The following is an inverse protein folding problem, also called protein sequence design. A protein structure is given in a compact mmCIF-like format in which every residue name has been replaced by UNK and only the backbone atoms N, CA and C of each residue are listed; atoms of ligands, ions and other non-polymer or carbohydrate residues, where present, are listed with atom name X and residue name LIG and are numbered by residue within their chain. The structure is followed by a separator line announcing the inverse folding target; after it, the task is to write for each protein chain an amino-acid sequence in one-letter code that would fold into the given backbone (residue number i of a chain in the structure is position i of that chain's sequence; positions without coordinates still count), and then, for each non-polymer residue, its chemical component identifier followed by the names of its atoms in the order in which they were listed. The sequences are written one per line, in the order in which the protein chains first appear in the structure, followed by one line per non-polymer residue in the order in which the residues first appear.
data_IF_054029841611
#
_entry.id   IF_054029841611
#
_cell.length_a   1.000
_cell.length_b   1.000
_cell.length_c   1.000
_cell.angle_alpha   90.00
_cell.angle_beta   90.00
_cell.angle_gamma   90.00
#
_symmetry.space_group_name_H-M   'P 1'
#
loop_
_entity.id
_entity.type
_entity.pdbx_description
1 polymer ?
#
# COMPACT_ATOMS: atom_id res chain seq x y z
N UNK A 1 5.77 -26.11 5.16
CA UNK A 1 4.51 -24.91 4.82
C UNK A 1 3.99 -24.39 4.05
N UNK A 2 3.01 -24.19 2.88
CA UNK A 2 3.03 -23.65 1.51
C UNK A 2 2.47 -22.41 1.93
N UNK A 3 2.29 -22.10 3.04
CA UNK A 3 1.68 -20.60 3.06
C UNK A 3 2.49 -19.24 3.28
N UNK A 4 3.13 -18.23 2.76
CA UNK A 4 3.85 -17.28 3.49
C UNK A 4 3.40 -16.61 4.40
N UNK A 5 2.06 -16.50 4.77
CA UNK A 5 1.17 -16.08 5.62
C UNK A 5 1.26 -16.48 6.91
N UNK A 6 1.36 -18.32 7.03
CA UNK A 6 1.69 -18.63 8.33
C UNK A 6 3.04 -18.25 8.77
N UNK A 7 3.83 -18.53 7.72
CA UNK A 7 5.32 -18.76 7.75
C UNK A 7 5.72 -17.20 8.73
N UNK A 8 5.08 -15.72 8.10
CA UNK A 8 5.29 -14.32 8.46
C UNK A 8 4.93 -14.38 9.94
N UNK A 9 3.45 -14.67 10.08
CA UNK A 9 2.78 -14.62 11.18
C UNK A 9 3.80 -15.54 12.66
N UNK A 10 3.90 -16.88 12.00
CA UNK A 10 5.25 -17.33 13.03
C UNK A 10 6.09 -16.94 13.21
N UNK A 11 7.21 -16.39 12.37
CA UNK A 11 8.21 -15.30 12.70
C UNK A 11 8.08 -14.44 13.67
N UNK A 12 6.95 -13.59 13.43
CA UNK A 12 6.35 -12.62 14.12
C UNK A 12 5.97 -12.68 15.48
N UNK A 13 5.26 -13.97 15.86
CA UNK A 13 4.83 -14.21 16.88
C UNK A 13 6.48 -15.04 17.82
N UNK A 14 7.51 -15.79 16.72
CA UNK A 14 8.42 -15.89 17.47
C UNK A 14 9.46 -14.44 18.22
N UNK A 15 9.50 -14.16 17.14
CA UNK A 15 10.21 -12.11 17.44
C UNK A 15 9.51 -11.63 18.94
N UNK A 16 8.18 -11.51 18.82
CA UNK A 16 7.49 -10.81 20.33
C UNK A 16 7.71 -11.83 21.22
N UNK A 17 7.80 -12.89 21.32
CA UNK A 17 8.08 -13.54 22.85
C UNK A 17 8.91 -13.62 23.26
N UNK A 18 10.41 -13.13 22.20
CA UNK A 18 11.49 -13.58 22.83
C UNK A 18 11.61 -11.72 22.82
N UNK A 19 11.35 -11.10 21.90
CA UNK A 19 11.58 -9.62 22.55
C UNK A 19 10.67 -9.15 23.89
N UNK A 20 9.67 -10.14 24.39
CA UNK A 20 9.27 -10.15 25.57
C UNK A 20 10.23 -10.48 26.96
N UNK A 21 10.85 -11.50 26.27
CA UNK A 21 11.90 -12.32 27.42
C UNK A 21 13.03 -11.25 27.40
N UNK A 22 13.08 -11.09 26.39
CA UNK A 22 14.42 -9.67 26.48
C UNK A 22 13.97 -8.59 26.99
N UNK A 23 13.21 -8.06 27.51
CA UNK A 23 12.60 -7.01 28.13
C UNK A 23 12.27 -7.65 29.58
N UNK A 24 11.60 -8.17 29.79
CA UNK A 24 11.12 -8.71 31.16
C UNK A 24 12.59 -9.73 32.06
N UNK A 25 12.99 -10.61 31.21
CA UNK A 25 14.35 -11.29 32.19
C UNK A 25 15.57 -10.90 32.03
N UNK A 26 16.21 -10.05 31.21
CA UNK A 26 17.38 -9.58 30.64
C UNK A 26 17.56 -8.36 30.81
N UNK A 27 16.51 -7.60 31.24
CA UNK A 27 16.98 -5.94 31.29
C UNK A 27 17.19 -5.03 30.23
N UNK A 28 16.83 -5.29 28.79
CA UNK A 28 17.18 -4.63 27.89
C UNK A 28 18.84 -4.40 27.24
N UNK A 29 19.72 -5.79 27.76
CA UNK A 29 20.85 -5.28 27.62
C UNK A 29 21.10 -5.65 25.98
N UNK A 30 22.07 -4.27 25.94
CA UNK A 30 22.18 -3.86 24.53
C UNK A 30 23.40 -5.05 23.71
N UNK A 31 24.51 -5.76 24.44
CA UNK A 31 24.85 -6.86 23.92
C UNK A 31 24.01 -7.83 23.52
N UNK A 32 22.69 -8.33 24.28
CA UNK A 32 21.99 -9.00 24.09
C UNK A 32 21.25 -8.96 23.01
N UNK A 33 20.38 -7.86 22.97
CA UNK A 33 19.84 -6.93 22.17
C UNK A 33 20.39 -7.64 20.64
N UNK A 34 22.22 -7.41 20.28
CA UNK A 34 22.38 -7.48 18.70
C UNK A 34 22.69 -8.85 18.49
N UNK A 35 22.72 -9.71 19.60
CA UNK A 35 22.82 -11.42 19.10
C UNK A 35 21.61 -11.71 19.03
N UNK A 36 20.38 -10.96 19.64
CA UNK A 36 18.72 -11.69 19.55
C UNK A 36 18.64 -11.32 17.70
N UNK A 37 18.91 -10.15 17.86
CA UNK A 37 18.65 -9.59 16.31
C UNK A 37 19.48 -10.35 15.17
N UNK A 38 20.61 -10.57 15.59
CA UNK A 38 21.52 -11.48 14.39
C UNK A 38 20.93 -12.86 14.86
N UNK A 39 20.30 -13.44 15.83
CA UNK A 39 19.54 -14.84 15.65
C UNK A 39 18.22 -14.83 15.04
N UNK A 40 17.19 -13.70 14.96
CA UNK A 40 16.53 -13.67 14.25
C UNK A 40 16.65 -13.64 13.04
N UNK A 41 17.73 -12.93 12.49
CA UNK A 41 18.13 -12.82 11.20
C UNK A 41 18.81 -13.72 10.67
N UNK A 42 19.56 -14.83 11.36
CA UNK A 42 19.98 -16.41 11.08
C UNK A 42 18.83 -17.00 10.47
N UNK A 43 17.87 -17.32 11.44
CA UNK A 43 16.48 -18.26 11.26
C UNK A 43 15.83 -17.65 10.09
N UNK A 44 15.67 -16.17 10.07
CA UNK A 44 14.96 -15.62 8.51
C UNK A 44 15.79 -16.53 7.43
N UNK A 45 17.12 -15.92 7.45
CA UNK A 45 17.93 -16.18 6.69
C UNK A 45 17.77 -18.44 6.04
N UNK A 46 17.94 -18.87 7.13
CA UNK A 46 18.75 -20.11 7.64
C UNK A 46 16.92 -20.96 7.33
N UNK A 47 16.02 -20.12 8.00
CA UNK A 47 14.49 -21.27 8.09
C UNK A 47 14.16 -22.27 7.08
N UNK A 48 14.46 -23.41 7.65
CA UNK A 48 13.62 -24.68 6.68
C UNK A 48 12.03 -24.46 6.36
N UNK A 49 11.46 -23.60 7.00
CA UNK A 49 10.44 -23.36 6.66
C UNK A 49 9.68 -21.87 5.72
N UNK A 50 10.80 -21.30 5.12
CA UNK A 50 10.71 -20.71 3.86
C UNK A 50 9.93 -21.09 2.99
N UNK A 51 8.65 -21.21 2.14
CA UNK A 51 8.10 -21.49 1.12
C UNK A 51 9.22 -21.78 0.06
N UNK A 52 8.68 -22.95 -0.43
CA UNK A 52 10.31 -23.39 -1.46
C UNK A 52 9.87 -22.44 -2.62
N UNK A 53 11.33 -21.72 -2.56
CA UNK A 53 11.70 -20.74 -3.95
C UNK A 53 10.98 -19.17 -3.67
N UNK A 54 10.05 -18.83 -2.51
CA UNK A 54 10.26 -17.63 -2.40
C UNK A 54 11.31 -16.75 -1.59
N UNK A 55 11.68 -15.07 -1.77
CA UNK A 55 12.51 -14.58 -0.89
C UNK A 55 11.13 -14.17 0.22
N UNK A 56 12.42 -13.45 0.97
CA UNK A 56 12.13 -12.79 2.19
C UNK A 56 11.30 -11.51 1.66
N UNK A 57 11.94 -11.18 0.32
CA UNK A 57 10.78 -9.39 0.16
C UNK A 57 9.81 -9.75 -0.02
N UNK A 58 9.23 -10.78 -1.22
CA UNK A 58 8.12 -11.05 -1.93
C UNK A 58 7.10 -12.04 -0.70
N UNK A 59 7.54 -12.36 0.43
CA UNK A 59 6.73 -13.43 1.16
C UNK A 59 6.19 -12.16 2.15
N UNK A 60 7.54 -10.88 2.11
CA UNK A 60 6.69 -9.86 3.61
C UNK A 60 5.94 -9.04 2.36
N UNK A 61 6.09 -8.49 1.56
CA UNK A 61 5.17 -7.49 0.62
C UNK A 61 3.55 -8.04 0.47
N UNK A 62 3.43 -9.44 0.47
CA UNK A 62 2.35 -10.52 -0.19
C UNK A 62 1.40 -10.66 1.47
N UNK A 63 2.13 -10.75 2.58
CA UNK A 63 1.90 -10.58 3.88
C UNK A 63 1.50 -8.98 4.56
N UNK A 64 2.21 -7.85 3.75
CA UNK A 64 1.54 -6.43 4.37
C UNK A 64 0.31 -6.59 3.23
N UNK A 65 0.05 -6.81 2.49
CA UNK A 65 -0.66 -6.60 1.41
C UNK A 65 -2.11 -7.18 2.59
N UNK A 66 -1.92 -8.24 2.20
CA UNK A 66 -3.25 -9.17 3.07
C UNK A 66 -3.66 -7.94 4.15
N UNK A 67 -2.99 -7.89 5.29
CA UNK A 67 -2.74 -7.33 6.09
C UNK A 67 -3.32 -6.17 5.90
N UNK A 68 -3.77 -5.32 4.75
CA UNK A 68 -4.21 -4.11 4.41
C UNK A 68 -5.45 -4.26 3.49
N UNK A 69 -6.15 -5.04 2.97
CA UNK A 69 -6.95 -5.52 2.23
C UNK A 69 -9.10 -5.41 3.68
N UNK A 70 -9.74 -4.95 2.73
CA UNK A 70 -10.73 -4.50 3.45
C UNK A 70 -11.68 -5.96 3.53
N UNK A 71 -10.84 -6.81 3.05
CA UNK A 71 -11.41 -8.06 3.73
C UNK A 71 -11.22 -8.78 5.28
N UNK A 72 -10.21 -8.28 5.53
CA UNK A 72 -9.70 -8.70 6.82
C UNK A 72 -10.35 -7.59 8.03
N UNK A 73 -11.80 -7.66 8.09
CA UNK A 73 -12.31 -6.26 9.10
C UNK A 73 -12.21 -7.39 10.22
N UNK A 74 -12.03 -8.71 10.43
CA UNK A 74 -12.01 -9.59 11.58
C UNK A 74 -10.86 -9.27 12.62
N UNK A 75 -9.87 -8.22 12.35
CA UNK A 75 -8.99 -8.16 13.09
C UNK A 75 -9.75 -6.28 13.23
N UNK A 76 -9.27 -6.20 14.99
CA UNK A 76 -9.73 -4.97 15.24
C UNK A 76 -8.30 -3.77 15.23
N UNK A 77 -8.55 -2.77 14.89
CA UNK A 77 -7.52 -1.70 14.41
C UNK A 77 -6.15 -1.30 15.28
N UNK A 78 -6.69 -1.60 16.36
CA UNK A 78 -5.39 -1.75 17.10
C UNK A 78 -4.84 -3.10 17.28
N UNK A 79 -5.07 -3.79 17.02
CA UNK A 79 -3.92 -5.41 16.46
C UNK A 79 -3.14 -5.21 15.55
N UNK A 80 -3.98 -4.51 14.09
CA UNK A 80 -3.62 -4.21 13.37
C UNK A 80 -2.24 -3.66 13.16
N UNK A 81 -2.33 -2.67 13.89
CA UNK A 81 -1.65 -1.12 13.56
C UNK A 81 -0.16 -2.14 14.42
N UNK A 82 -0.51 -2.58 15.36
CA UNK A 82 1.04 -3.65 15.97
C UNK A 82 1.40 -4.70 15.13
N UNK A 83 0.45 -5.09 14.53
CA UNK A 83 1.06 -6.18 13.32
C UNK A 83 2.09 -5.76 12.43
N UNK A 84 1.76 -4.08 11.81
CA UNK A 84 2.13 -3.83 10.97
C UNK A 84 3.28 -3.37 11.41
N UNK A 85 3.59 -2.97 12.60
CA UNK A 85 5.08 -2.56 13.27
C UNK A 85 5.95 -3.71 13.51
N UNK A 86 5.37 -4.76 13.75
CA UNK A 86 6.45 -5.63 14.14
C UNK A 86 6.74 -6.32 12.38
N UNK A 87 5.99 -6.29 11.86
CA UNK A 87 6.37 -6.70 10.57
C UNK A 87 7.32 -6.07 9.72
N UNK A 88 7.31 -5.12 10.12
CA UNK A 88 8.21 -3.49 9.33
C UNK A 88 9.50 -4.42 9.41
N UNK A 89 10.13 -4.79 10.91
CA UNK A 89 11.25 -4.37 11.55
C UNK A 89 11.89 -5.74 10.38
N UNK A 90 11.09 -6.84 9.82
CA UNK A 90 11.84 -7.36 8.71
C UNK A 90 12.22 -6.86 7.11
N UNK A 91 12.11 -5.87 7.19
CA UNK A 91 12.53 -4.76 6.55
C UNK A 91 13.48 -4.71 6.07
N UNK A 92 14.79 -4.99 7.18
CA UNK A 92 15.79 -4.44 7.51
C UNK A 92 16.78 -5.66 7.34
N UNK A 93 15.71 -7.22 7.04
CA UNK A 93 16.58 -7.91 6.87
C UNK A 93 16.36 -8.51 5.54
N UNK A 94 15.86 -7.61 4.36
CA UNK A 94 15.68 -7.87 2.97
C UNK A 94 16.95 -7.27 2.70
N UNK A 95 17.49 -8.88 1.70
CA UNK A 95 18.60 -8.25 0.98
C UNK A 95 18.43 -7.82 -0.41
N UNK A 96 17.60 -8.14 -1.08
CA UNK A 96 16.88 -7.88 -2.41
C UNK A 96 15.51 -6.43 -2.35
N UNK A 97 16.25 -5.25 -1.73
CA UNK A 97 15.34 -4.43 -1.10
C UNK A 97 14.25 -3.43 -2.28
N UNK A 98 14.67 -3.83 -3.55
CA UNK A 98 14.19 -3.37 -4.57
C UNK A 98 13.04 -3.76 -5.78
N UNK A 99 13.51 -5.80 -5.18
CA UNK A 99 12.45 -6.45 -5.64
C UNK A 99 11.48 -6.14 -4.78
N UNK A 100 11.45 -5.92 -3.00
CA UNK A 100 10.42 -5.60 -2.65
C UNK A 100 9.71 -4.34 -2.88
N UNK A 101 10.69 -3.20 -2.94
CA UNK A 101 9.59 -2.00 -3.47
C UNK A 101 8.87 -2.35 -4.71
N UNK A 102 9.37 -2.95 -5.60
CA UNK A 102 8.92 -3.12 -7.00
C UNK A 102 7.00 -3.63 -6.58
N UNK A 103 7.37 -4.95 -5.90
CA UNK A 103 5.93 -5.89 -5.75
C UNK A 103 5.44 -4.91 -4.66
N UNK A 104 5.89 -4.11 -3.56
CA UNK A 104 4.88 -2.89 -3.18
C UNK A 104 4.09 -2.29 -3.58
N UNK A 105 4.95 -1.55 -4.70
CA UNK A 105 4.31 -0.55 -5.63
C UNK A 105 2.96 -0.98 -6.23
N UNK A 106 3.52 -2.23 -7.03
CA UNK A 106 2.21 -2.85 -7.84
C UNK A 106 0.97 -2.73 -6.81
N UNK A 107 1.18 -3.70 -5.58
CA UNK A 107 0.13 -4.54 -4.93
C UNK A 107 -0.55 -3.14 -4.17
N UNK A 108 0.18 -2.04 -3.68
CA UNK A 108 -0.40 -0.62 -3.49
C UNK A 108 -1.26 -0.36 -4.37
N UNK A 109 -0.40 -0.10 -5.68
CA UNK A 109 -1.12 0.34 -6.70
C UNK A 109 -2.60 -0.43 -6.93
N UNK A 110 -2.72 -1.78 -7.16
CA UNK A 110 -4.01 -2.41 -7.05
C UNK A 110 -4.62 -2.22 -5.22
N UNK A 111 -4.55 -1.79 -4.92
CA UNK A 111 -5.53 -1.88 -3.54
C UNK A 111 -5.64 -0.49 -3.29
N UNK A 112 -5.40 0.56 -3.94
CA UNK A 112 -5.72 2.00 -4.15
C UNK A 112 -6.39 2.18 -4.98
N UNK A 113 -5.89 1.61 -6.09
CA UNK A 113 -6.97 1.63 -7.53
C UNK A 113 -8.38 0.94 -7.27
N UNK A 114 -8.34 0.01 -6.67
CA UNK A 114 -9.63 -0.56 -6.57
C UNK A 114 -10.14 -0.62 -5.26
N UNK A 115 -9.84 0.52 -4.72
CA UNK A 115 -9.97 0.50 -3.12
C UNK A 115 -10.37 -0.49 -2.25
N UNK A 116 -9.67 -1.33 -2.45
CA UNK A 116 -9.08 -2.34 -1.94
C UNK A 116 -8.51 -2.30 -0.42
N UNK A 117 -8.01 -1.03 -0.12
CA UNK A 117 -7.29 -0.87 0.97
C UNK A 117 -8.06 -0.82 2.27
N UNK A 118 -8.21 -1.30 3.20
CA UNK A 118 -9.05 -0.93 4.88
C UNK A 118 -8.82 0.32 5.41
N UNK A 119 -8.07 1.57 4.68
CA UNK A 119 -7.55 1.97 5.20
C UNK A 119 -6.55 3.08 5.00
N UNK A 120 -6.65 4.67 4.30
CA UNK A 120 -5.43 5.61 3.68
C UNK A 120 -3.90 5.67 5.05
N UNK A 121 -4.82 5.62 6.22
CA UNK A 121 -4.22 5.88 7.16
C UNK A 121 -3.14 4.59 7.50
N UNK A 122 -3.36 3.56 7.31
CA UNK A 122 -2.91 2.27 8.17
C UNK A 122 -1.48 2.16 6.87
N UNK A 123 -2.05 2.26 5.24
CA UNK A 123 -0.89 2.33 4.06
C UNK A 123 -0.08 3.62 4.30
N UNK A 124 -0.70 4.76 4.93
CA UNK A 124 0.38 5.94 5.30
C UNK A 124 1.74 5.68 6.67
N UNK A 125 0.86 4.71 7.58
CA UNK A 125 1.69 4.30 8.70
C UNK A 125 2.98 3.39 8.70
N UNK A 126 2.41 2.35 7.48
CA UNK A 126 3.30 1.34 6.98
C UNK A 126 4.46 2.16 6.19
N UNK A 127 4.23 3.00 4.95
CA UNK A 127 4.49 3.97 4.31
C UNK A 127 5.93 4.60 5.53
N UNK A 128 5.52 5.34 6.26
CA UNK A 128 6.31 5.86 7.28
C UNK A 128 7.39 4.72 8.14
N UNK A 129 7.13 3.86 8.55
CA UNK A 129 7.96 2.75 8.91
C UNK A 129 8.86 2.16 8.00
N UNK A 130 8.58 2.23 7.10
CA UNK A 130 9.43 1.63 5.85
C UNK A 130 10.75 2.74 5.68
N UNK A 131 10.40 4.37 5.73
CA UNK A 131 11.02 5.35 5.93
C UNK A 131 11.69 5.89 6.82
N UNK A 132 11.27 4.99 7.85
CA UNK A 132 12.35 5.11 9.19
C UNK A 132 13.18 4.18 9.35
N UNK A 133 13.16 2.95 8.53
CA UNK A 133 14.43 1.77 8.47
C UNK A 133 15.16 2.14 7.13
N UNK A 134 14.48 2.93 6.14
CA UNK A 134 15.84 2.96 5.33
C UNK A 134 14.90 4.39 4.47
N UNK A 135 15.92 5.31 4.86
CA UNK A 135 15.61 5.99 3.24
C UNK A 135 15.71 5.80 1.83
N UNK A 136 14.50 5.69 0.83
CA UNK A 136 14.76 5.06 -0.16
C UNK A 136 13.79 6.19 -1.20
N UNK A 137 13.94 6.68 -2.10
CA UNK A 137 13.56 7.52 -2.88
C UNK A 137 11.74 7.05 -3.39
N UNK A 138 11.82 5.82 -3.68
CA UNK A 138 10.45 4.96 -3.74
C UNK A 138 9.26 5.56 -2.56
N UNK A 139 9.56 5.31 -1.23
CA UNK A 139 8.87 5.99 -0.38
C UNK A 139 7.80 7.26 -0.74
N UNK A 140 8.67 8.24 -1.64
CA UNK A 140 8.29 9.25 -1.76
C UNK A 140 6.81 9.28 -2.70
N UNK A 141 7.05 8.11 -3.81
CA UNK A 141 6.39 7.91 -4.61
C UNK A 141 4.69 6.95 -4.15
N UNK A 142 4.85 6.38 -2.86
CA UNK A 142 4.27 5.73 -2.16
C UNK A 142 3.31 6.63 -1.44
N UNK A 143 3.81 8.00 -0.63
CA UNK A 143 2.92 8.91 0.01
C UNK A 143 2.20 9.64 -0.93
N UNK A 144 2.94 9.50 -2.31
CA UNK A 144 1.86 10.25 -3.31
C UNK A 144 1.14 9.52 -3.97
N UNK A 145 1.22 8.26 -4.09
CA UNK A 145 0.09 7.36 -4.54
C UNK A 145 -1.39 8.14 -3.88
N UNK A 146 -0.78 7.23 -2.24
CA UNK A 146 -1.88 7.51 -1.26
C UNK A 146 -2.65 9.30 -1.27
N UNK A 147 -1.88 10.15 -1.73
CA UNK A 147 -1.99 11.41 -1.27
C UNK A 147 -3.23 11.83 -3.16
N UNK A 148 -2.66 11.14 -4.08
CA UNK A 148 -3.64 11.37 -5.27
C UNK A 148 -5.02 10.66 -5.05
N UNK A 149 -5.26 9.43 -4.27
CA UNK A 149 -6.23 8.97 -3.95
C UNK A 149 -7.02 10.07 -3.06
N UNK A 150 -6.25 10.78 -1.85
CA UNK A 150 -7.64 11.10 -0.91
C UNK A 150 -7.49 12.64 -1.31
N UNK A 151 -7.18 13.02 -2.72
CA UNK A 151 -7.28 14.38 -3.64
C UNK A 151 -8.30 14.08 -4.58
N UNK A 152 -8.69 12.50 -4.88
CA UNK A 152 -9.23 12.24 -5.87
C UNK A 152 -10.92 12.04 -5.21
N UNK A 153 -11.04 11.88 -3.55
CA UNK A 153 -12.28 11.44 -2.95
C UNK A 153 -12.42 13.52 -2.23
N UNK A 154 -11.71 13.86 -2.50
CA UNK A 154 -11.95 15.49 -1.96
C UNK A 154 -12.75 16.26 -3.02
N UNK A 155 -11.83 16.34 -4.13
CA UNK A 155 -12.42 16.35 -5.72
C UNK A 155 -13.99 15.83 -5.73
N UNK A 156 -14.43 14.70 -5.57
CA UNK A 156 -15.44 13.82 -6.13
C UNK A 156 -16.72 14.43 -4.81
N UNK A 157 -16.32 14.72 -3.76
CA UNK A 157 -17.14 15.58 -2.68
C UNK A 157 -17.63 16.82 -3.25
N UNK A 158 -16.48 17.73 -4.07
CA UNK A 158 -16.23 18.86 -4.21
C UNK A 158 -17.51 18.80 -5.72
N UNK A 159 -17.37 17.90 -6.33
CA UNK A 159 -18.15 17.92 -7.39
C UNK A 159 -19.27 16.98 -7.45
N UNK A 160 -19.35 16.70 -6.16
CA UNK A 160 -21.24 16.34 -6.07
C UNK A 160 -22.16 17.26 -5.39
N UNK A 161 -20.94 18.62 -5.24
CA UNK A 161 -21.75 19.90 -4.58
C UNK A 161 -22.01 21.00 -6.11
N UNK A 162 -21.84 20.64 -7.60
CA UNK A 162 -21.41 21.38 -8.44
C UNK A 162 -22.82 20.93 -9.03
N UNK A 163 -23.43 22.03 -9.73
CA UNK A 163 -24.91 21.94 -10.44
C UNK A 163 -24.97 21.02 -11.28
N UNK A 164 -23.84 20.73 -12.18
CA UNK A 164 -24.03 20.16 -13.33
C UNK A 164 -24.14 18.47 -13.00
N UNK A 165 -23.40 18.05 -11.94
CA UNK A 165 -22.65 16.97 -11.30
C UNK A 165 -23.97 15.20 -11.87
N UNK A 166 -22.85 14.69 -11.97
CA UNK A 166 -23.48 13.89 -12.47
C UNK A 166 -23.10 12.59 -11.74
N UNK A 167 -23.67 11.31 -11.92
CA UNK A 167 -23.32 10.08 -10.96
C UNK A 167 -22.11 9.35 -11.77
N UNK A 168 -21.11 10.27 -11.84
CA UNK A 168 -19.66 9.45 -11.98
C UNK A 168 -18.91 9.51 -11.06
N UNK A 169 -17.48 8.65 -10.49
CA UNK A 169 -16.42 8.55 -9.65
C UNK A 169 -15.32 8.61 -10.25
N UNK A 170 -14.71 10.44 -10.09
CA UNK A 170 -13.06 10.24 -10.89
C UNK A 170 -12.67 9.97 -9.91
N UNK A 171 -10.98 9.44 -10.51
CA UNK A 171 -9.72 9.39 -9.98
C UNK A 171 -9.30 9.81 -10.35
N UNK A 172 -8.22 11.02 -10.07
CA UNK A 172 -7.18 11.45 -10.68
C UNK A 172 -5.59 11.33 -10.03
N UNK A 173 -4.84 10.98 -11.24
CA UNK A 173 -3.39 10.26 -10.53
C UNK A 173 -2.36 10.96 -11.27
N UNK A 174 -1.90 11.32 -10.44
CA UNK A 174 -0.69 11.79 -11.12
C UNK A 174 0.58 11.12 -12.22
N UNK A 175 0.76 11.54 -13.19
CA UNK A 175 1.57 10.81 -14.51
C UNK A 175 2.87 10.26 -13.87
N UNK A 176 3.69 11.17 -13.07
CA UNK A 176 4.97 10.84 -12.78
C UNK A 176 5.03 9.28 -11.95
N UNK A 177 4.08 9.19 -11.09
CA UNK A 177 4.05 8.27 -9.82
C UNK A 177 3.30 6.63 -10.23
N UNK A 178 2.44 6.96 -11.55
CA UNK A 178 1.58 5.44 -11.41
C UNK A 178 2.20 5.17 -13.39
N UNK A 179 1.77 3.89 -12.94
CA UNK A 179 2.32 3.08 -14.28
C UNK A 179 1.13 3.11 -15.52
N UNK A 180 1.00 3.82 -15.16
CA UNK A 180 -0.67 4.16 -16.25
C UNK A 180 -0.31 4.83 -17.66
N UNK A 181 -0.44 3.98 -19.10
CA UNK A 181 -0.30 4.70 -20.37
C UNK A 181 -1.61 5.46 -21.01
N UNK A 182 -1.43 6.93 -21.10
CA UNK A 182 -2.38 7.15 -22.29
C UNK A 182 -2.68 6.23 -23.28
N UNK A 183 -3.98 5.61 -24.03
CA UNK A 183 -4.30 4.95 -24.73
C UNK A 183 -4.01 6.39 -26.17
N UNK A 184 -3.92 5.11 -27.42
CA UNK A 184 -3.42 6.18 -28.31
C UNK A 184 -4.67 7.25 -29.33
N UNK A 185 -5.79 6.19 -28.77
CA UNK A 185 -7.69 6.71 -29.46
C UNK A 185 -8.72 6.83 -28.24
N UNK A 186 -9.27 7.84 -28.07
CA UNK A 186 -10.40 7.91 -27.31
C UNK A 186 -11.85 7.80 -27.39
N UNK A 187 -12.32 6.49 -27.50
CA UNK A 187 -13.67 6.88 -28.31
C UNK A 187 -14.52 6.59 -27.23
N UNK A 188 -14.80 7.55 -26.58
CA UNK A 188 -15.96 7.85 -25.42
C UNK A 188 -17.60 7.99 -26.07
N UNK A 189 -18.44 7.14 -25.54
CA UNK A 189 -19.97 7.15 -25.96
C UNK A 189 -20.57 8.26 -25.28
N UNK A 190 -21.65 8.94 -25.88
CA UNK A 190 -21.92 10.10 -25.88
C UNK A 190 -22.17 10.82 -25.14
N UNK A 191 -23.28 9.63 -24.63
CA UNK A 191 -23.56 9.88 -22.62
C UNK A 191 -22.70 10.06 -21.61
N UNK A 192 -21.33 9.52 -21.94
CA UNK A 192 -20.19 9.27 -21.01
C UNK A 192 -19.47 10.87 -21.42
N UNK A 193 -19.13 11.30 -22.96
CA UNK A 193 -18.86 12.63 -22.90
C UNK A 193 -19.45 13.64 -22.41
N UNK A 194 -21.25 14.07 -22.42
CA UNK A 194 -21.63 14.61 -21.55
C UNK A 194 -21.05 15.13 -19.82
N UNK A 195 -20.77 14.25 -18.99
CA UNK A 195 -20.49 14.02 -17.79
C UNK A 195 -18.69 14.08 -17.92
N UNK A 196 -17.96 13.68 -18.81
CA UNK A 196 -17.09 14.37 -18.53
C UNK A 196 -16.85 15.63 -18.72
N UNK A 197 -17.36 16.30 -20.05
CA UNK A 197 -17.38 17.67 -19.94
C UNK A 197 -17.82 18.56 -18.82
N UNK A 198 -19.02 18.13 -18.10
CA UNK A 198 -19.66 18.65 -17.09
C UNK A 198 -18.30 18.35 -15.60
N UNK A 199 -17.64 17.19 -15.90
CA UNK A 199 -16.18 16.83 -14.81
C UNK A 199 -15.36 18.02 -14.92
N UNK A 200 -14.56 17.79 -16.47
CA UNK A 200 -13.70 18.81 -17.07
C UNK A 200 -14.10 20.05 -16.36
N UNK A 201 -14.90 20.72 -17.00
CA UNK A 201 -15.56 22.13 -16.44
C UNK A 201 -15.59 22.70 -14.83
N UNK A 202 -15.92 21.43 -14.12
CA UNK A 202 -15.96 21.83 -12.63
C UNK A 202 -14.67 21.81 -12.09
N UNK A 203 -13.05 20.87 -12.65
CA UNK A 203 -12.15 20.68 -12.16
C UNK A 203 -11.61 21.80 -12.95
N UNK A 204 -11.31 22.40 -13.99
CA UNK A 204 -10.89 23.64 -14.37
C UNK A 204 -11.07 24.61 -13.14
N UNK A 205 -12.03 24.72 -12.30
CA UNK A 205 -12.72 25.40 -11.63
C UNK A 205 -11.97 25.01 -10.31
N UNK A 206 -11.33 24.04 -10.24
CA UNK A 206 -11.09 23.69 -8.95
C UNK A 206 -9.19 23.39 -8.98
N UNK A 207 -8.85 23.14 -10.59
CA UNK A 207 -7.01 23.30 -10.43
C UNK A 207 -6.97 24.14 -12.21
N UNK A 208 -6.68 25.54 -12.22
CA UNK A 208 -5.88 26.17 -13.19
C UNK A 208 -4.90 25.92 -13.98
N UNK A 209 -4.25 24.74 -13.49
CA UNK A 209 -2.90 24.25 -13.40
C UNK A 209 -2.51 22.62 -14.17
N UNK A 210 -3.55 22.03 -13.82
CA UNK A 210 -4.01 20.81 -14.53
C UNK A 210 -4.45 20.52 -15.51
N UNK A 211 -3.73 19.43 -16.41
CA UNK A 211 -4.62 19.09 -17.34
C UNK A 211 -4.97 17.55 -17.31
N UNK A 212 -6.07 17.03 -17.61
CA UNK A 212 -6.78 15.90 -17.43
C UNK A 212 -6.13 14.89 -18.43
N UNK A 213 -6.14 13.94 -18.61
CA UNK A 213 -5.38 12.71 -19.35
C UNK A 213 -6.55 11.68 -19.35
N UNK A 214 -7.56 11.82 -20.16
CA UNK A 214 -9.15 10.28 -19.56
C UNK A 214 -8.09 9.09 -20.11
N UNK A 215 -8.72 7.93 -19.02
CA UNK A 215 -7.82 6.45 -19.71
C UNK A 215 -9.19 5.65 -19.25
N UNK A 216 -9.73 5.39 -20.57
CA UNK A 216 -10.95 4.38 -20.14
C UNK A 216 -10.86 3.31 -20.41
N UNK A 217 -9.63 3.05 -20.74
CA UNK A 217 -9.33 1.67 -20.35
C UNK A 217 -9.41 1.00 -18.75
N UNK A 218 -9.11 1.89 -17.78
CA UNK A 218 -9.30 1.69 -16.82
C UNK A 218 -10.00 2.18 -15.48
N UNK A 219 -11.43 2.44 -16.45
CA UNK A 219 -12.42 2.27 -16.03
C UNK A 219 -13.72 1.20 -16.15
N UNK A 220 -14.31 1.79 -15.19
CA UNK A 220 -15.72 0.59 -14.82
C UNK A 220 -16.98 1.19 -14.91
N UNK A 221 -18.19 0.47 -15.57
CA UNK A 221 -19.09 1.20 -15.12
C UNK A 221 -20.01 0.09 -15.09
N UNK A 222 -21.35 0.26 -14.30
CA UNK A 222 -22.81 -0.44 -14.05
C UNK A 222 -23.80 -0.20 -15.16
N UNK A 223 -24.27 -0.95 -15.44
CA UNK A 223 -25.69 -0.32 -16.51
C UNK A 223 -26.89 -1.08 -15.24
N UNK A 224 -27.62 -0.01 -15.34
CA UNK A 224 -29.12 -0.58 -14.62
C UNK A 224 -29.93 -0.38 -15.44
#
# INVERSE_FOLDING_TARGET
MEDPKVYLDTMINIRMKLAKFMQDDLNNELGLKNIFDKVCLQLMRTNVLKPIGKKLSESLCEYLDVLLRKDIRTLEKANLTEKLNESTIFYDYIEDIDTFENLYQKRLMQRLFRQLSISIELELLLITNLQEICEHESTKKFRQMCKDISNSDRLNMYYGKYPESEKIFVTILSSTVWPFSPPDEILLPHELKISYDHFSKCFTNYSKRKVLILLPQYSHGELE
#
